data_IF_870901025642
#
_entry.id   IF_870901025642
#
_cell.length_a   1.000
_cell.length_b   1.000
_cell.length_c   1.000
_cell.angle_alpha   90.00
_cell.angle_beta   90.00
_cell.angle_gamma   90.00
#
_symmetry.space_group_name_H-M   'P 1'
#
loop_
_entity.id
_entity.type
_entity.pdbx_description
1 polymer ?
#
# COMPACT_ATOMS: atom_id res chain seq x y z
N UNK A 1 -23.63 5.68 4.90
CA UNK A 1 -23.59 5.58 2.89
C UNK A 1 -21.93 5.28 2.88
N UNK A 2 -21.71 4.35 2.19
CA UNK A 2 -20.36 3.99 2.13
C UNK A 2 -19.78 4.65 1.01
N UNK A 3 -17.87 4.62 1.66
CA UNK A 3 -17.19 5.67 0.66
C UNK A 3 -16.50 4.46 0.10
N UNK A 4 -15.78 4.99 -1.05
CA UNK A 4 -14.91 4.28 -1.55
C UNK A 4 -13.68 4.79 -1.20
N UNK A 5 -12.62 4.63 -0.72
CA UNK A 5 -11.18 4.99 -0.52
C UNK A 5 -10.19 4.42 -1.27
N UNK A 6 -9.11 4.99 -1.97
CA UNK A 6 -8.07 4.55 -2.65
C UNK A 6 -6.93 5.08 -1.48
N UNK A 7 -6.46 3.83 -1.57
CA UNK A 7 -4.87 3.81 -0.83
C UNK A 7 -3.66 3.31 -0.89
N UNK A 8 -2.32 4.43 -1.33
CA UNK A 8 -1.37 3.80 -1.16
C UNK A 8 -0.34 3.17 -0.29
N UNK A 9 -0.17 2.48 -0.06
CA UNK A 9 0.43 1.72 1.11
C UNK A 9 2.19 1.49 1.00
N UNK A 10 3.20 2.02 1.17
CA UNK A 10 4.48 1.24 1.28
C UNK A 10 4.45 0.49 2.33
N UNK A 11 5.72 -0.86 1.92
CA UNK A 11 6.11 -1.72 2.87
C UNK A 11 7.72 -1.62 2.69
N UNK A 12 8.14 -1.14 4.21
CA UNK A 12 9.91 -0.73 4.08
C UNK A 12 10.26 -1.74 5.04
N UNK A 13 11.85 -1.90 4.45
CA UNK A 13 12.40 -2.98 5.73
C UNK A 13 12.23 -2.74 7.16
N UNK A 14 12.39 -3.82 8.14
CA UNK A 14 12.56 -3.54 9.49
C UNK A 14 13.51 -4.45 10.02
N UNK A 15 13.51 -4.54 10.92
CA UNK A 15 14.39 -5.69 11.70
C UNK A 15 13.77 -7.09 11.66
N UNK A 16 12.55 -7.09 12.17
CA UNK A 16 11.92 -8.07 11.84
C UNK A 16 11.33 -8.89 10.62
N UNK A 17 11.62 -7.90 9.91
CA UNK A 17 11.00 -8.21 8.67
C UNK A 17 10.95 -6.96 7.61
N UNK A 18 9.65 -7.02 7.52
CA UNK A 18 8.42 -6.15 6.29
C UNK A 18 7.80 -5.32 6.84
N UNK A 19 7.63 -4.07 7.11
CA UNK A 19 6.57 -3.38 8.23
C UNK A 19 6.07 -2.01 7.24
N UNK A 20 4.48 -2.20 7.56
CA UNK A 20 3.75 -1.03 6.45
C UNK A 20 4.33 0.43 6.82
N UNK A 21 4.59 1.16 6.07
CA UNK A 21 4.63 2.16 6.13
C UNK A 21 3.65 3.14 6.56
N UNK A 22 3.73 4.58 6.08
CA UNK A 22 3.02 5.79 6.04
C UNK A 22 1.87 5.38 4.84
N UNK A 23 0.57 5.48 4.85
CA UNK A 23 -0.26 5.14 4.35
C UNK A 23 -1.34 6.16 3.71
N UNK A 24 -0.89 6.85 2.05
CA UNK A 24 -1.50 8.05 1.58
C UNK A 24 -2.57 7.32 0.52
N UNK A 25 -3.78 8.30 1.58
CA UNK A 25 -4.73 7.94 1.22
C UNK A 25 -4.86 9.26 -0.74
N UNK A 26 -5.91 8.86 -1.32
CA UNK A 26 -5.76 9.38 -3.07
C UNK A 26 -7.09 9.38 -3.44
N UNK A 27 -7.53 10.47 -4.13
CA UNK A 27 -8.99 10.70 -4.70
C UNK A 27 -9.12 9.84 -5.53
N UNK A 28 -8.14 9.17 -6.47
CA UNK A 28 -8.64 8.18 -7.78
C UNK A 28 -7.75 6.74 -7.28
N UNK A 29 -8.36 6.07 -8.36
CA UNK A 29 -7.22 4.42 -8.44
C UNK A 29 -6.31 4.74 -9.42
N UNK A 30 -6.61 5.57 -10.32
CA UNK A 30 -5.03 5.80 -10.66
C UNK A 30 -4.06 6.80 -10.02
N UNK A 31 -4.19 8.10 -9.15
CA UNK A 31 -3.75 8.17 -8.24
C UNK A 31 -3.17 7.61 -7.33
N UNK A 32 -4.14 6.54 -6.78
CA UNK A 32 -3.22 5.83 -5.86
C UNK A 32 -1.72 4.55 -6.56
N UNK A 33 -2.42 4.32 -7.20
CA UNK A 33 -1.31 3.55 -8.53
C UNK A 33 0.14 4.47 -8.44
N UNK A 34 -0.27 5.76 -9.01
CA UNK A 34 1.21 6.67 -9.40
C UNK A 34 2.31 6.88 -8.07
N UNK A 35 1.36 6.73 -6.70
CA UNK A 35 1.43 6.87 -5.75
C UNK A 35 2.37 5.88 -5.13
N UNK A 36 1.93 4.59 -4.89
CA UNK A 36 2.44 4.23 -4.59
C UNK A 36 3.81 3.04 -5.22
N UNK A 37 3.78 3.32 -7.07
CA UNK A 37 5.15 3.44 -7.61
C UNK A 37 6.21 4.37 -7.35
N UNK A 38 5.71 5.62 -6.91
CA UNK A 38 6.51 6.85 -6.65
C UNK A 38 7.16 5.90 -5.29
N UNK A 39 6.19 5.51 -4.34
CA UNK A 39 6.93 5.09 -3.22
C UNK A 39 7.50 4.11 -2.99
N UNK A 40 7.65 3.01 -3.94
CA UNK A 40 8.12 1.82 -4.03
C UNK A 40 9.86 2.24 -4.72
N UNK A 41 9.83 3.24 -5.15
CA UNK A 41 11.15 3.92 -5.60
C UNK A 41 11.99 4.65 -4.29
N UNK A 42 11.73 4.73 -2.76
CA UNK A 42 12.34 5.20 -2.19
C UNK A 42 13.56 4.25 -1.40
N UNK A 43 14.40 4.68 -0.88
CA UNK A 43 15.75 3.78 -0.45
C UNK A 43 14.58 3.58 0.66
N UNK A 44 14.72 1.58 1.03
CA UNK A 44 14.36 0.87 2.12
C UNK A 44 12.85 0.68 2.10
N UNK A 45 12.01 1.07 0.63
CA UNK A 45 10.85 0.58 0.38
C UNK A 45 11.28 -0.93 -0.31
N UNK A 46 10.87 -2.27 0.29
CA UNK A 46 10.86 -3.62 -0.33
C UNK A 46 9.59 -3.90 -1.27
N UNK A 47 8.67 -3.44 -0.76
CA UNK A 47 7.18 -3.02 -1.76
C UNK A 47 6.37 -2.12 -1.56
N UNK A 48 5.64 -1.72 -2.66
CA UNK A 48 4.41 -1.00 -2.11
C UNK A 48 2.93 -0.67 -3.10
N UNK A 49 1.94 -0.80 -2.51
CA UNK A 49 0.69 -0.96 -3.14
C UNK A 49 -0.07 -0.29 -3.19
N UNK A 50 -0.97 -0.34 -4.43
CA UNK A 50 -2.59 0.95 -4.23
C UNK A 50 -3.47 -0.52 -4.39
N UNK A 51 -4.54 -0.34 -3.10
CA UNK A 51 -5.55 -0.77 -3.27
C UNK A 51 -6.90 0.54 -2.68
N UNK A 52 -7.93 -0.27 -2.90
CA UNK A 52 -9.38 0.30 -2.53
C UNK A 52 -9.69 -0.35 -1.87
N UNK A 53 -10.52 0.54 -1.03
CA UNK A 53 -11.58 -0.05 0.36
C UNK A 53 -13.02 0.94 0.57
N UNK A 54 -13.98 -0.04 0.50
CA UNK A 54 -15.14 0.48 1.14
C UNK A 54 -16.00 0.74 2.37
N UNK A 55 -15.95 1.85 2.84
CA UNK A 55 -16.75 1.82 4.51
C UNK A 55 -17.60 2.85 4.57
N UNK A 56 -17.81 2.78 6.15
CA UNK A 56 -18.55 3.86 6.58
C UNK A 56 -17.52 4.86 7.52
N UNK A 57 -18.33 5.81 7.06
CA UNK A 57 -16.95 6.88 8.15
C UNK A 57 -17.14 7.19 8.98
N UNK A 58 -18.24 6.50 9.39
CA UNK A 58 -19.10 6.67 10.93
C UNK A 58 -18.78 6.09 12.26
N UNK A 59 -18.59 4.35 11.43
CA UNK A 59 -18.11 3.33 12.03
C UNK A 59 -16.60 2.98 12.54
N UNK A 60 -15.72 3.56 10.99
CA UNK A 60 -14.40 3.12 11.00
C UNK A 60 -14.28 1.88 10.41
N UNK A 61 -15.32 1.02 9.90
CA UNK A 61 -15.73 -0.32 9.70
C UNK A 61 -15.27 -0.39 8.05
N UNK A 62 -14.56 -0.90 7.55
CA UNK A 62 -14.52 -1.11 6.07
C UNK A 62 -14.62 -2.71 5.78
N UNK A 63 -14.53 -2.58 4.26
CA UNK A 63 -14.79 -4.32 3.51
C UNK A 63 -13.40 -4.58 3.23
N UNK A 64 -13.37 -5.99 2.92
CA UNK A 64 -11.79 -6.33 2.43
C UNK A 64 -11.35 -5.16 1.13
N UNK A 65 -10.02 -5.07 1.48
CA UNK A 65 -9.61 -4.20 0.86
C UNK A 65 -9.58 -4.83 -0.79
N UNK A 66 -9.43 -4.35 -1.71
CA UNK A 66 -9.44 -4.88 -3.48
C UNK A 66 -7.44 -4.42 -4.19
N UNK A 67 -7.02 -5.11 -4.45
CA UNK A 67 -6.15 -4.77 -4.51
C UNK A 67 -5.57 -4.63 -6.12
N UNK A 68 -5.14 -2.97 -6.64
CA UNK A 68 -5.53 -2.30 -7.54
C UNK A 68 -3.97 -2.65 -8.71
N UNK A 69 -2.69 -2.44 -7.37
CA UNK A 69 -1.43 -2.70 -8.34
C UNK A 69 -0.52 -3.00 -6.77
N UNK A 70 0.70 -3.89 -7.22
CA UNK A 70 1.89 -4.26 -6.51
C UNK A 70 3.16 -3.44 -7.50
N UNK A 71 3.85 -2.95 -7.07
CA UNK A 71 5.03 -2.13 -7.41
C UNK A 71 6.32 -2.80 -5.89
N UNK A 72 7.46 -2.68 -6.21
CA UNK A 72 8.79 -4.03 -5.91
C UNK A 72 8.75 -5.22 -6.06
N UNK A 73 10.03 -5.94 -5.75
CA UNK A 73 10.16 -7.01 -5.53
C UNK A 73 10.66 -7.42 -4.16
N UNK A 74 10.07 -8.59 -3.45
CA UNK A 74 10.63 -8.76 -2.03
C UNK A 74 11.74 -10.10 -2.84
N UNK A 75 12.90 -9.89 -2.21
CA UNK A 75 13.76 -10.66 -3.25
C UNK A 75 13.63 -12.14 -2.40
N UNK A 76 13.06 -13.08 -3.25
CA UNK A 76 12.36 -14.90 -3.09
C UNK A 76 14.07 -15.35 -1.83
N UNK A 77 15.13 -14.74 -2.33
CA UNK A 77 16.05 -15.21 -1.30
C UNK A 77 16.68 -14.40 -0.09
N UNK A 78 16.00 -14.49 0.89
CA UNK A 78 16.49 -13.27 2.44
C UNK A 78 17.83 -14.10 2.76
N UNK A 79 19.03 -15.42 1.67
CA UNK A 79 19.71 -15.51 2.49
C UNK A 79 21.24 -15.36 2.11
N UNK A 80 21.15 -13.76 1.47
CA UNK A 80 21.84 -13.12 0.41
C UNK A 80 22.21 -11.98 1.12
N UNK A 81 21.52 -11.48 1.92
CA UNK A 81 21.89 -10.02 3.01
C UNK A 81 22.50 -10.40 4.17
#
# INVERSE_FOLDING_TARGET
MDVTYYVALPFVMADDGVAAGEAVECLSANAAVMRAEALSRKPGCAVAVAFSRTGDPSSGDFSDAKLIRKFGEVPDDLSTM
#
